data_IF_805837295966
#
_entry.id   IF_805837295966
#
_cell.length_a   1.000
_cell.length_b   1.000
_cell.length_c   1.000
_cell.angle_alpha   90.00
_cell.angle_beta   90.00
_cell.angle_gamma   90.00
#
_symmetry.space_group_name_H-M   'P 1'
#
loop_
_entity.id
_entity.type
_entity.pdbx_description
1 polymer ?
#
# COMPACT_ATOMS: atom_id res chain seq x y z
N UNK A 1 -24.22 -5.87 -13.11
CA UNK A 1 -22.93 -5.23 -12.81
C UNK A 1 -23.31 -3.58 -13.06
N UNK A 2 -24.39 -3.04 -13.46
CA UNK A 2 -24.66 -1.42 -14.16
C UNK A 2 -25.29 -0.75 -13.17
N UNK A 3 -25.88 -1.23 -12.03
CA UNK A 3 -26.94 -0.45 -11.62
C UNK A 3 -26.68 -0.12 -10.09
N UNK A 4 -25.50 0.00 -9.67
CA UNK A 4 -24.78 0.11 -8.15
C UNK A 4 -24.67 1.75 -8.21
N UNK A 5 -25.55 2.49 -8.00
CA UNK A 5 -25.05 3.86 -7.78
C UNK A 5 -24.21 4.05 -6.65
N UNK A 6 -23.13 4.29 -6.45
CA UNK A 6 -22.17 4.39 -5.55
C UNK A 6 -22.08 5.84 -4.79
N UNK A 7 -23.12 5.64 -3.97
CA UNK A 7 -23.35 7.18 -2.62
C UNK A 7 -22.62 6.91 -1.59
N UNK A 8 -21.60 6.96 -1.16
CA UNK A 8 -20.67 6.99 -0.11
C UNK A 8 -21.27 8.04 0.61
N UNK A 9 -21.11 7.44 1.88
CA UNK A 9 -21.21 8.12 3.07
C UNK A 9 -20.33 9.40 3.93
N UNK A 10 -19.50 9.90 3.11
CA UNK A 10 -18.22 10.32 3.50
C UNK A 10 -18.57 11.54 2.37
N UNK A 11 -17.34 12.66 2.21
CA UNK A 11 -17.66 14.04 1.72
C UNK A 11 -16.42 13.53 0.41
N UNK A 12 -17.05 14.17 -0.47
CA UNK A 12 -17.05 13.87 -2.14
C UNK A 12 -16.53 14.54 -2.92
N UNK A 13 -15.31 14.54 -3.28
CA UNK A 13 -14.85 15.37 -4.53
C UNK A 13 -15.11 15.38 -5.38
N UNK A 14 -15.68 17.35 -5.76
CA UNK A 14 -16.82 17.73 -6.54
C UNK A 14 -16.77 17.25 -7.59
N UNK A 15 -15.73 17.12 -8.37
CA UNK A 15 -15.50 16.53 -9.82
C UNK A 15 -14.32 15.60 -10.05
N UNK A 16 -14.74 14.47 -10.40
CA UNK A 16 -14.06 13.00 -10.38
C UNK A 16 -13.32 13.13 -11.60
N UNK A 17 -13.51 13.95 -12.42
CA UNK A 17 -12.86 14.04 -13.74
C UNK A 17 -11.50 14.89 -13.89
N UNK A 18 -11.02 15.84 -12.90
CA UNK A 18 -10.23 16.38 -12.95
C UNK A 18 -8.86 15.65 -12.19
N UNK A 19 -9.56 14.25 -11.49
CA UNK A 19 -8.28 13.19 -10.78
C UNK A 19 -7.34 12.46 -12.32
N UNK A 20 -6.45 13.07 -12.95
CA UNK A 20 -5.90 12.49 -13.87
C UNK A 20 -5.31 10.78 -14.16
N UNK A 21 -4.72 10.88 -12.79
CA UNK A 21 -3.75 9.60 -12.10
C UNK A 21 -4.11 8.90 -11.19
N UNK A 22 -4.65 7.62 -11.13
CA UNK A 22 -4.63 6.74 -10.01
C UNK A 22 -3.72 5.62 -10.20
N UNK A 23 -3.04 5.47 -8.98
CA UNK A 23 -2.19 3.88 -8.99
C UNK A 23 -2.75 3.67 -7.83
N UNK A 24 -2.44 1.93 -7.82
CA UNK A 24 -2.73 0.89 -6.58
C UNK A 24 -1.12 0.59 -5.99
N UNK A 25 -1.36 0.80 -4.92
CA UNK A 25 -0.16 0.51 -4.48
C UNK A 25 0.27 -0.79 -3.56
N UNK A 26 -0.75 -1.47 -2.62
CA UNK A 26 -0.55 -2.87 -2.38
C UNK A 26 -2.00 -3.26 -1.56
N UNK A 27 -2.46 -4.49 -1.63
CA UNK A 27 -3.07 -5.09 -0.93
C UNK A 27 -2.62 -5.72 0.34
N UNK A 28 -3.60 -5.54 1.41
CA UNK A 28 -3.60 -5.87 2.39
C UNK A 28 -4.26 -6.33 3.45
N UNK A 29 -4.85 -7.53 4.40
CA UNK A 29 -5.42 -7.48 5.48
C UNK A 29 -5.46 -6.64 6.33
N UNK A 30 -6.77 -6.32 6.54
CA UNK A 30 -6.77 -5.33 8.10
C UNK A 30 -8.01 -5.94 8.84
N UNK A 31 -7.99 -6.34 10.14
CA UNK A 31 -8.66 -6.68 11.06
C UNK A 31 -10.16 -5.47 11.76
N UNK A 32 -11.41 -5.74 11.44
CA UNK A 32 -11.81 -4.47 12.17
C UNK A 32 -12.31 -5.14 13.88
N UNK A 33 -11.88 -4.10 14.74
CA UNK A 33 -11.98 -4.15 16.01
C UNK A 33 -13.75 -4.68 16.48
N UNK A 34 -14.56 -4.33 16.15
CA UNK A 34 -15.83 -5.06 16.54
C UNK A 34 -16.53 -5.70 15.85
N UNK A 35 -15.68 -6.39 15.03
CA UNK A 35 -16.69 -7.08 13.85
C UNK A 35 -16.13 -8.98 14.11
N UNK A 36 -14.61 -9.17 14.36
CA UNK A 36 -13.84 -10.06 13.93
C UNK A 36 -13.94 -10.19 12.75
N UNK A 37 -14.34 -9.37 12.00
CA UNK A 37 -13.94 -9.66 10.43
C UNK A 37 -12.81 -9.38 10.16
N UNK A 38 -12.22 -9.80 8.85
CA UNK A 38 -10.61 -9.33 8.25
C UNK A 38 -11.24 -9.30 6.66
N UNK A 39 -10.87 -7.76 6.42
CA UNK A 39 -11.10 -7.03 5.51
C UNK A 39 -10.20 -6.87 4.47
N UNK A 40 -10.35 -6.66 3.03
CA UNK A 40 -8.75 -6.73 2.15
C UNK A 40 -8.82 -5.32 2.09
N UNK A 41 -7.85 -4.70 2.38
CA UNK A 41 -7.45 -3.02 2.43
C UNK A 41 -7.09 -3.00 1.00
N UNK A 42 -7.26 -2.40 0.37
CA UNK A 42 -6.73 -1.97 -0.80
C UNK A 42 -5.80 -0.60 -0.82
N UNK A 43 -4.29 -0.01 -0.71
CA UNK A 43 -4.29 1.27 -0.66
C UNK A 43 -3.95 1.61 -2.42
N UNK A 44 -4.28 3.15 -2.24
CA UNK A 44 -4.04 3.41 -4.09
C UNK A 44 -3.16 5.22 -3.47
N UNK A 45 -2.93 5.86 -4.48
CA UNK A 45 -2.56 6.94 -4.31
C UNK A 45 -2.96 7.70 -5.66
N UNK A 46 -3.76 8.53 -5.81
CA UNK A 46 -4.82 9.70 -6.59
C UNK A 46 -3.95 11.09 -6.81
N UNK A 47 -3.75 11.71 -7.77
CA UNK A 47 -3.67 12.82 -8.00
C UNK A 47 -4.35 13.91 -8.94
N UNK A 48 -4.60 15.29 -8.93
CA UNK A 48 -4.68 16.09 -10.59
C UNK A 48 -3.62 16.06 -10.82
N UNK A 49 -2.71 16.27 -10.95
CA UNK A 49 -0.86 16.31 -11.43
C UNK A 49 -0.78 14.99 -11.57
N UNK A 50 -0.40 14.57 -12.75
CA UNK A 50 0.46 13.35 -13.05
C UNK A 50 1.89 13.02 -12.48
N UNK A 51 2.52 14.36 -12.50
CA UNK A 51 3.97 14.69 -11.97
C UNK A 51 4.60 14.29 -10.61
N UNK A 52 3.11 14.56 -9.83
CA UNK A 52 3.79 14.36 -8.26
C UNK A 52 3.14 12.69 -8.03
N UNK A 53 2.69 12.06 -9.15
CA UNK A 53 2.36 10.75 -8.62
C UNK A 53 4.14 9.92 -9.37
N UNK A 54 3.95 10.24 -9.98
CA UNK A 54 5.26 9.68 -10.82
C UNK A 54 6.64 10.17 -9.76
N UNK A 55 6.76 11.28 -9.15
CA UNK A 55 7.27 11.88 -8.36
C UNK A 55 7.59 10.64 -6.75
N UNK A 56 6.06 10.56 -6.30
CA UNK A 56 5.96 9.76 -5.30
C UNK A 56 6.48 8.16 -5.51
N UNK A 57 6.29 8.01 -6.61
CA UNK A 57 7.04 6.49 -6.95
C UNK A 57 8.29 6.60 -7.30
N UNK A 58 9.34 7.67 -7.62
CA UNK A 58 10.68 7.41 -7.54
C UNK A 58 10.92 7.34 -6.04
N UNK A 59 10.09 8.07 -4.98
CA UNK A 59 10.67 8.38 -3.91
C UNK A 59 10.47 6.80 -2.92
N UNK A 60 9.42 6.38 -3.37
CA UNK A 60 9.10 4.84 -2.76
C UNK A 60 10.24 3.70 -3.39
N UNK A 61 10.57 3.68 -4.24
CA UNK A 61 11.71 3.13 -4.93
C UNK A 61 13.30 3.98 -4.01
N UNK A 62 13.13 4.43 -3.92
CA UNK A 62 14.18 4.79 -2.60
C UNK A 62 14.54 4.59 -1.42
N UNK A 63 13.21 4.26 -1.28
CA UNK A 63 13.07 4.05 0.72
C UNK A 63 12.58 2.28 0.24
N UNK A 64 12.44 1.90 -0.85
CA UNK A 64 12.67 0.11 -0.71
C UNK A 64 14.05 0.25 -0.76
N UNK A 65 14.76 0.73 -1.41
CA UNK A 65 16.36 0.22 -1.15
C UNK A 65 17.31 0.96 0.06
N UNK A 66 16.15 1.64 0.91
CA UNK A 66 17.11 2.27 1.80
C UNK A 66 16.88 1.10 3.09
N UNK A 67 15.82 0.27 3.18
CA UNK A 67 14.84 -0.89 4.12
C UNK A 67 16.69 -1.95 4.29
N UNK A 68 16.04 -1.63 5.83
CA UNK A 68 17.46 -2.69 6.56
C UNK A 68 16.94 -4.81 6.26
N UNK A 69 15.39 -4.81 5.94
CA UNK A 69 15.46 -5.94 5.68
C UNK A 69 15.61 -6.02 4.52
N UNK A 70 15.59 -5.68 3.32
CA UNK A 70 16.44 -5.88 1.92
C UNK A 70 17.83 -5.92 2.06
N UNK A 71 18.53 -4.61 2.43
CA UNK A 71 19.76 -4.41 2.99
C UNK A 71 20.67 -5.66 3.58
N UNK A 72 19.92 -5.72 4.41
CA UNK A 72 20.48 -7.32 5.63
C UNK A 72 20.20 -7.93 4.76
N UNK A 73 19.53 -8.69 3.96
CA UNK A 73 19.50 -9.69 3.06
C UNK A 73 20.44 -9.84 2.14
N UNK A 74 20.56 -8.84 1.44
CA UNK A 74 21.76 -8.68 0.13
C UNK A 74 23.22 -8.98 0.62
N UNK A 75 23.55 -8.13 2.32
CA UNK A 75 24.70 -8.60 2.49
C UNK A 75 25.06 -9.71 3.72
N UNK A 76 23.85 -10.76 3.48
CA UNK A 76 23.77 -11.57 4.30
C UNK A 76 24.12 -11.28 6.11
N UNK A 77 23.55 -10.36 6.41
CA UNK A 77 23.88 -9.67 7.95
C UNK A 77 23.07 -10.16 8.71
N UNK A 78 21.85 -10.59 8.58
CA UNK A 78 21.02 -11.53 9.21
C UNK A 78 19.93 -12.04 8.41
N UNK A 79 19.43 -13.21 8.79
CA UNK A 79 18.38 -14.30 8.42
C UNK A 79 17.61 -14.59 9.30
N UNK A 80 16.56 -15.16 8.74
CA UNK A 80 15.20 -15.60 8.89
C UNK A 80 14.77 -16.89 8.74
N UNK A 81 15.43 -18.03 9.37
CA UNK A 81 15.06 -19.39 9.31
C UNK A 81 13.90 -19.85 9.53
N UNK A 82 12.31 -20.20 8.70
CA UNK A 82 11.40 -20.69 9.54
C UNK A 82 11.10 -21.70 10.44
N UNK A 83 12.52 -22.37 10.06
CA UNK A 83 13.18 -23.74 11.24
C UNK A 83 12.54 -23.41 12.69
N UNK A 84 13.56 -22.04 13.01
CA UNK A 84 14.03 -21.30 14.10
C UNK A 84 12.92 -20.23 14.82
N UNK A 85 12.12 -19.71 14.53
CA UNK A 85 10.40 -19.60 14.67
C UNK A 85 10.56 -17.81 13.54
N UNK A 86 9.17 -17.48 13.55
CA UNK A 86 9.10 -16.41 12.59
C UNK A 86 9.40 -14.74 14.09
N UNK A 87 10.61 -14.02 13.69
CA UNK A 87 11.22 -13.10 14.48
C UNK A 87 11.87 -13.13 15.66
N UNK A 88 12.80 -14.53 14.81
CA UNK A 88 13.86 -14.52 15.47
C UNK A 88 15.27 -14.42 14.32
N UNK A 89 15.91 -13.92 14.28
CA UNK A 89 16.90 -13.14 13.42
C UNK A 89 18.25 -13.73 14.13
N UNK A 90 18.93 -14.12 12.70
CA UNK A 90 20.40 -14.92 13.38
C UNK A 90 21.35 -14.41 12.35
#
# INVERSE_FOLDING_TARGET
>A
FADRTFVPSCAMYEDCSKIKQIKLLSSSSYLFEEGGHTYQLIRGVGSTNAAYVDEFFKAEEEKKKRDHRYIGKQLEIFTLDPLIGQGLPI
#
